data_IF_972194703483
#
_entry.id   IF_972194703483
#
_cell.length_a   1.000
_cell.length_b   1.000
_cell.length_c   1.000
_cell.angle_alpha   90.00
_cell.angle_beta   90.00
_cell.angle_gamma   90.00
#
_symmetry.space_group_name_H-M   'P 1'
#
loop_
_entity.id
_entity.type
_entity.pdbx_description
1 polymer ?
#
# COMPACT_ATOMS: atom_id res chain seq x y z
N UNK A 1 6.01 26.79 5.81
CA UNK A 1 5.49 26.05 4.69
C UNK A 1 5.58 24.57 5.12
N UNK A 2 5.01 24.42 6.33
CA UNK A 2 5.08 22.65 6.63
C UNK A 2 3.76 21.86 6.83
N UNK A 3 3.02 22.92 6.95
CA UNK A 3 1.46 22.59 6.90
C UNK A 3 0.60 21.57 5.24
N UNK A 4 1.54 21.89 4.44
CA UNK A 4 1.09 21.59 3.30
C UNK A 4 1.37 19.74 3.34
N UNK A 5 2.13 19.47 3.92
CA UNK A 5 2.97 18.38 3.23
C UNK A 5 2.12 17.19 4.76
N UNK A 6 1.60 17.37 5.84
CA UNK A 6 1.24 16.79 6.79
C UNK A 6 -0.52 16.04 6.67
N UNK A 7 -0.80 16.58 5.65
CA UNK A 7 -1.68 16.61 5.07
C UNK A 7 -2.13 15.31 4.27
N UNK A 8 -1.09 14.96 3.64
CA UNK A 8 -0.96 13.99 1.98
C UNK A 8 -1.33 12.33 2.71
N UNK A 9 -0.97 12.30 4.16
CA UNK A 9 -0.80 10.71 4.43
C UNK A 9 -2.87 10.71 4.59
N UNK A 10 -2.85 11.40 4.95
CA UNK A 10 -4.72 11.56 5.43
C UNK A 10 -5.51 11.44 4.07
N UNK A 11 -4.98 12.29 2.74
CA UNK A 11 -6.21 12.08 1.69
C UNK A 11 -5.54 10.69 0.84
N UNK A 12 -4.03 10.14 1.09
CA UNK A 12 -4.59 8.76 0.73
C UNK A 12 -5.00 7.53 1.32
N UNK A 13 -5.22 7.76 2.62
CA UNK A 13 -5.99 7.00 3.43
C UNK A 13 -7.90 7.42 3.43
N UNK A 14 -7.97 8.76 2.88
CA UNK A 14 -9.02 8.44 2.58
C UNK A 14 -9.98 7.71 1.11
N UNK A 15 -8.62 7.77 0.33
CA UNK A 15 -8.86 6.94 -1.41
C UNK A 15 -8.60 5.84 -0.98
N UNK A 16 -7.78 5.44 0.05
CA UNK A 16 -8.18 3.83 -0.08
C UNK A 16 -9.20 3.25 1.01
N UNK A 17 -9.70 3.98 1.68
CA UNK A 17 -10.84 3.80 2.26
C UNK A 17 -12.44 3.84 1.68
N UNK A 18 -12.59 4.55 0.28
CA UNK A 18 -13.34 5.01 -0.38
C UNK A 18 -13.26 3.44 -1.67
N UNK A 19 -11.68 3.31 -1.81
CA UNK A 19 -11.52 2.15 -2.63
C UNK A 19 -12.22 0.86 -1.72
N UNK A 20 -11.76 0.60 -0.61
CA UNK A 20 -12.14 -0.71 0.16
C UNK A 20 -13.61 -0.36 -0.19
N UNK A 21 -14.57 0.38 0.42
CA UNK A 21 -15.80 0.09 0.15
C UNK A 21 -16.77 -0.08 -0.77
N UNK A 22 -15.76 0.55 -2.31
CA UNK A 22 -16.38 0.31 -3.49
C UNK A 22 -16.00 -1.01 -3.83
N UNK A 23 -15.41 -1.92 -3.26
CA UNK A 23 -14.72 -3.42 -3.50
C UNK A 23 -15.96 -4.26 -2.85
N UNK A 24 -15.88 -3.93 -1.46
CA UNK A 24 -16.89 -4.52 -0.35
C UNK A 24 -18.32 -4.27 -1.50
N UNK A 25 -18.56 -3.64 -1.82
CA UNK A 25 -19.74 -3.12 -2.44
C UNK A 25 -20.38 -3.59 -3.57
N UNK A 26 -19.32 -3.92 -4.61
CA UNK A 26 -19.23 -4.77 -5.54
C UNK A 26 -18.77 -6.26 -5.69
N UNK A 27 -18.58 -6.58 -4.37
CA UNK A 27 -18.24 -8.20 -4.16
C UNK A 27 -19.13 -9.19 -3.02
N UNK A 28 -19.11 -10.29 -2.82
CA UNK A 28 -19.38 -11.01 -1.43
C UNK A 28 -18.50 -11.22 -0.43
N UNK A 29 -17.65 -10.48 -0.83
CA UNK A 29 -16.07 -10.20 0.48
C UNK A 29 -16.66 -9.80 1.75
N UNK A 30 -16.23 -9.94 2.96
CA UNK A 30 -16.20 -9.80 4.78
C UNK A 30 -14.96 -8.83 4.65
N UNK A 31 -15.33 -7.48 5.10
CA UNK A 31 -14.07 -6.32 5.21
C UNK A 31 -12.78 -7.50 5.69
N UNK A 32 -12.84 -8.64 6.77
CA UNK A 32 -11.48 -9.13 7.06
C UNK A 32 -11.26 -10.47 5.56
N UNK A 33 -12.10 -10.32 4.84
CA UNK A 33 -11.70 -11.25 3.77
C UNK A 33 -10.86 -10.64 2.38
N UNK A 34 -10.79 -8.77 2.84
CA UNK A 34 -10.39 -8.42 1.80
C UNK A 34 -8.97 -7.72 1.89
N UNK A 35 -8.01 -7.75 0.81
CA UNK A 35 -6.35 -7.68 1.18
C UNK A 35 -6.23 -6.65 0.46
N UNK A 36 -5.26 -5.59 1.41
CA UNK A 36 -4.79 -4.54 0.78
C UNK A 36 -3.23 -4.54 0.40
N UNK A 37 -2.78 -4.59 -0.60
CA UNK A 37 -1.15 -4.16 -0.93
C UNK A 37 -0.69 -2.64 -1.06
N UNK A 38 0.11 -2.64 -0.05
CA UNK A 38 1.11 -1.09 -0.17
C UNK A 38 2.49 -1.10 -0.55
N UNK A 39 2.51 -0.62 -1.94
CA UNK A 39 3.94 -0.49 -2.64
C UNK A 39 4.70 0.61 -2.45
N UNK A 40 5.84 0.19 -1.70
CA UNK A 40 6.48 0.77 -1.18
C UNK A 40 6.63 1.59 0.21
N UNK A 41 7.97 1.45 1.33
CA UNK A 41 7.21 2.01 2.42
C UNK A 41 8.51 2.80 2.68
N UNK A 42 10.13 3.06 2.17
CA UNK A 42 11.11 3.73 2.45
C UNK A 42 10.68 5.27 1.91
N UNK A 43 11.66 6.41 2.51
CA UNK A 43 11.27 7.39 2.41
C UNK A 43 11.26 7.75 1.05
N UNK A 44 12.33 7.50 0.19
CA UNK A 44 12.55 7.66 -1.20
C UNK A 44 12.57 6.20 -1.87
N UNK A 45 12.58 6.51 -2.69
CA UNK A 45 12.64 5.48 -4.12
C UNK A 45 14.27 5.03 -4.16
N UNK A 46 13.92 3.23 -4.03
CA UNK A 46 15.16 2.40 -4.07
C UNK A 46 16.49 2.61 -3.16
N UNK A 47 15.74 2.78 -1.86
CA UNK A 47 16.54 2.79 -0.71
C UNK A 47 15.90 2.30 0.56
N UNK A 48 16.31 1.33 1.59
CA UNK A 48 15.50 0.95 2.64
C UNK A 48 15.58 1.56 4.31
N UNK A 49 15.64 3.15 3.69
CA UNK A 49 15.89 3.84 4.58
C UNK A 49 14.03 4.18 5.10
N UNK A 50 13.56 3.58 6.16
CA UNK A 50 11.92 3.88 6.44
C UNK A 50 11.53 5.06 7.73
N UNK A 51 12.82 5.50 8.14
CA UNK A 51 12.99 6.53 9.23
C UNK A 51 12.42 7.75 8.60
N UNK A 52 11.38 8.27 9.51
CA UNK A 52 10.27 9.45 8.87
C UNK A 52 9.55 9.36 7.74
N UNK A 53 9.18 7.35 7.56
CA UNK A 53 8.58 7.85 5.92
C UNK A 53 7.22 7.85 6.23
N UNK A 54 6.42 9.01 5.41
CA UNK A 54 4.90 9.18 5.13
C UNK A 54 4.34 7.63 4.80
N UNK A 55 5.58 7.09 3.60
CA UNK A 55 4.81 5.85 3.57
C UNK A 55 4.33 4.17 4.34
N UNK A 56 4.63 4.37 5.38
CA UNK A 56 5.02 3.55 6.30
C UNK A 56 4.53 3.97 7.47
N UNK A 57 4.35 5.67 7.61
CA UNK A 57 2.68 5.76 8.12
C UNK A 57 1.31 5.78 7.90
N UNK A 58 1.18 5.99 6.25
CA UNK A 58 -0.07 5.31 5.75
C UNK A 58 0.03 3.40 5.78
N UNK A 59 0.91 3.41 5.71
CA UNK A 59 0.73 1.51 5.88
C UNK A 59 0.89 1.46 6.95
N UNK A 60 0.77 2.05 8.08
CA UNK A 60 0.44 1.63 9.83
C UNK A 60 -0.71 1.86 9.66
N UNK A 61 -1.01 2.79 9.63
CA UNK A 61 -2.76 3.50 9.53
C UNK A 61 -3.55 2.59 8.99
N UNK A 62 -3.18 2.42 7.84
CA UNK A 62 -3.89 1.57 6.90
C UNK A 62 -4.35 0.00 7.91
N UNK A 63 -3.12 -0.55 8.66
CA UNK A 63 -3.48 -1.78 9.19
C UNK A 63 -3.63 -1.52 10.14
N UNK A 64 -4.51 -0.67 10.67
CA UNK A 64 -4.83 0.03 12.01
C UNK A 64 -6.58 -0.48 12.12
N UNK A 65 -6.66 0.34 11.20
CA UNK A 65 -8.26 0.57 10.85
C UNK A 65 -8.86 -0.78 10.10
N UNK A 66 -8.21 -1.34 9.09
CA UNK A 66 -8.86 -2.65 8.15
C UNK A 66 -8.48 -3.99 9.26
N UNK A 67 -9.63 -4.90 8.64
CA UNK A 67 -9.90 -6.13 9.18
C UNK A 67 -9.60 -6.85 8.77
N UNK A 68 -8.83 -6.60 7.47
CA UNK A 68 -8.30 -8.11 6.92
C UNK A 68 -6.96 -7.64 6.75
N UNK A 69 -5.95 -8.57 5.75
CA UNK A 69 -4.91 -8.34 5.61
C UNK A 69 -4.25 -7.49 4.98
N UNK A 70 -3.35 -6.90 5.91
CA UNK A 70 -2.59 -5.70 4.88
C UNK A 70 -0.99 -6.15 4.14
N UNK A 71 -1.09 -6.15 3.61
CA UNK A 71 0.26 -6.84 3.07
C UNK A 71 1.22 -5.44 2.21
N UNK A 72 2.56 -5.63 3.05
CA UNK A 72 3.34 -4.59 2.65
C UNK A 72 4.62 -5.07 1.30
N UNK A 73 5.24 -4.56 0.30
CA UNK A 73 5.91 -4.96 -0.61
C UNK A 73 6.81 -3.49 -0.57
N UNK A 74 8.12 -4.14 0.02
CA UNK A 74 9.26 -3.29 -0.17
C UNK A 74 10.61 -3.75 -0.43
N UNK A 75 10.95 -3.47 -1.59
CA UNK A 75 12.26 -4.56 -2.64
C UNK A 75 13.43 -4.13 -1.51
N UNK A 76 13.30 -3.09 -0.90
CA UNK A 76 14.62 -2.89 -0.31
C UNK A 76 14.98 -3.02 1.19
N UNK A 77 14.14 -3.95 1.90
CA UNK A 77 14.21 -4.39 3.08
C UNK A 77 13.70 -6.04 3.10
N UNK A 78 14.38 -6.74 4.24
CA UNK A 78 14.42 -8.52 4.12
C UNK A 78 13.68 -8.74 5.63
N UNK A 79 13.13 -7.66 6.22
CA UNK A 79 12.31 -7.77 7.87
C UNK A 79 11.42 -6.69 7.57
N UNK A 80 10.65 -6.49 8.36
CA UNK A 80 9.42 -5.74 8.84
C UNK A 80 9.68 -5.11 10.36
N UNK A 81 9.78 -3.18 9.89
CA UNK A 81 10.10 -2.73 10.95
C UNK A 81 9.36 -3.16 12.36
N UNK A 82 9.84 -2.83 13.60
CA UNK A 82 9.16 -3.19 14.59
C UNK A 82 7.27 -2.72 14.50
N UNK A 83 7.46 -1.77 13.79
CA UNK A 83 6.04 -0.22 14.02
C UNK A 83 5.19 -1.24 13.01
N UNK A 84 5.37 -2.03 12.31
CA UNK A 84 4.68 -2.61 11.39
C UNK A 84 4.70 -4.41 11.40
N UNK A 85 4.90 -4.68 13.47
CA UNK A 85 5.01 -6.08 13.59
C UNK A 85 4.04 -7.07 13.97
N UNK A 86 3.05 -7.25 13.38
CA UNK A 86 1.95 -8.01 13.73
C UNK A 86 0.47 -7.53 13.19
N UNK A 87 1.02 -6.71 12.22
CA UNK A 87 -0.45 -5.34 11.70
C UNK A 87 0.06 -5.69 10.28
N UNK A 88 1.28 -6.03 10.08
CA UNK A 88 1.45 -5.86 8.43
C UNK A 88 1.95 -7.26 8.14
N UNK A 89 1.78 -8.10 6.63
CA UNK A 89 2.75 -8.84 6.51
C UNK A 89 3.66 -8.62 5.01
N UNK A 90 5.12 -8.62 5.19
CA UNK A 90 5.75 -8.43 4.19
C UNK A 90 6.07 -9.36 3.45
N UNK A 91 5.20 -9.08 1.95
CA UNK A 91 4.95 -9.69 1.04
C UNK A 91 5.93 -9.70 -0.20
N UNK A 92 6.22 -10.66 -1.09
CA UNK A 92 6.91 -10.33 -2.16
C UNK A 92 5.86 -10.05 -3.41
N UNK A 93 6.42 -9.09 -4.56
CA UNK A 93 5.77 -8.28 -5.36
C UNK A 93 4.70 -9.25 -5.80
N UNK A 94 5.16 -10.47 -6.68
CA UNK A 94 4.07 -11.50 -7.35
C UNK A 94 2.95 -12.00 -6.63
N UNK A 95 3.10 -11.93 -5.24
CA UNK A 95 2.67 -12.29 -4.37
C UNK A 95 1.25 -11.50 -3.84
N UNK A 96 1.84 -10.25 -3.56
CA UNK A 96 0.76 -9.17 -3.32
C UNK A 96 -0.09 -8.80 -5.01
N UNK A 97 0.19 -8.56 -5.96
CA UNK A 97 -0.11 -8.36 -7.35
C UNK A 97 -1.00 -9.62 -7.33
N UNK A 98 -0.85 -10.75 -7.19
CA UNK A 98 -1.64 -12.16 -7.19
C UNK A 98 -2.93 -12.68 -6.15
N UNK A 99 -2.91 -11.95 -5.18
CA UNK A 99 -3.76 -11.98 -3.73
C UNK A 99 -4.69 -10.72 -3.30
N UNK A 100 -3.87 -9.99 -3.53
CA UNK A 100 -4.34 -8.48 -3.31
C UNK A 100 -5.75 -7.96 -4.18
N UNK A 101 -6.85 -6.90 -3.24
CA UNK A 101 -8.09 -6.88 -3.54
C UNK A 101 -7.65 -5.44 -3.85
N UNK A 102 -7.40 -4.73 -3.49
CA UNK A 102 -6.78 -3.04 -3.40
C UNK A 102 -5.24 -2.65 -3.34
N UNK A 103 -4.83 -2.48 -4.79
CA UNK A 103 -3.35 -2.06 -4.16
C UNK A 103 -3.05 -0.13 -3.97
N UNK A 104 -1.94 -0.25 -3.29
CA UNK A 104 -1.75 0.98 -2.71
C UNK A 104 -0.79 1.39 -3.12
N UNK A 105 -0.20 2.49 -4.34
CA UNK A 105 1.34 2.59 -4.63
C UNK A 105 1.91 3.81 -3.75
N UNK A 106 2.50 4.08 -3.15
CA UNK A 106 3.54 5.17 -1.59
C UNK A 106 4.61 5.31 -2.19
N UNK A 107 5.36 4.16 -2.97
CA UNK A 107 6.73 4.56 -3.45
C UNK A 107 7.23 4.11 -4.80
N UNK A 108 7.73 5.27 -5.47
CA UNK A 108 7.76 4.87 -7.07
C UNK A 108 9.32 3.98 -7.09
N UNK A 109 9.80 2.60 -6.78
CA UNK A 109 10.55 2.33 -6.80
C UNK A 109 10.64 1.82 -8.39
N UNK A 110 12.26 1.57 -8.54
CA UNK A 110 12.35 1.10 -10.32
C UNK A 110 11.60 -0.45 -10.64
N UNK A 111 11.53 -1.15 -9.27
CA UNK A 111 11.26 -2.53 -9.34
C UNK A 111 9.88 -2.60 -9.59
N UNK A 112 8.62 -1.42 -9.28
CA UNK A 112 7.19 -1.14 -9.65
C UNK A 112 6.80 -0.55 -10.65
N UNK A 113 8.12 0.26 -10.96
CA UNK A 113 8.01 0.84 -12.58
C UNK A 113 7.85 0.06 -13.73
N UNK A 114 8.69 -0.71 -14.08
CA UNK A 114 8.78 -2.16 -14.89
C UNK A 114 7.66 -3.30 -14.74
N UNK A 115 7.00 -3.16 -13.76
CA UNK A 115 6.12 -3.86 -14.04
C UNK A 115 4.48 -3.45 -14.98
N UNK A 116 4.61 -4.35 -16.00
CA UNK A 116 3.36 -3.96 -17.34
C UNK A 116 2.32 -3.69 -16.76
N UNK A 117 1.37 -2.96 -16.87
CA UNK A 117 0.33 -3.02 -16.75
C UNK A 117 -0.77 -3.95 -17.16
N UNK A 118 -0.09 -5.01 -18.10
CA UNK A 118 -0.82 -6.27 -17.94
C UNK A 118 -1.19 -6.89 -17.15
N UNK A 119 0.20 -6.50 -16.25
CA UNK A 119 0.25 -7.44 -14.99
C UNK A 119 -0.58 -6.72 -13.73
N UNK A 120 -1.36 -5.55 -13.53
CA UNK A 120 -2.07 -4.99 -12.69
C UNK A 120 -3.93 -5.11 -13.04
N UNK A 121 -3.99 -5.63 -12.64
CA UNK A 121 -5.81 -6.61 -12.53
C UNK A 121 -6.76 -6.02 -11.71
N UNK A 122 -5.93 -5.45 -10.94
CA UNK A 122 -6.90 -5.09 -9.53
C UNK A 122 -7.59 -4.15 -10.02
N UNK A 123 -8.90 -4.06 -10.35
CA UNK A 123 -9.74 -2.79 -10.36
C UNK A 123 -9.81 -1.76 -9.70
N UNK A 124 -9.22 -2.10 -8.54
CA UNK A 124 -8.72 -0.38 -7.24
C UNK A 124 -7.59 -0.56 -6.78
N UNK A 125 -7.14 0.57 -7.49
CA UNK A 125 -5.61 1.13 -7.71
C UNK A 125 -5.87 2.13 -6.87
N UNK A 126 -5.12 2.57 -5.76
CA UNK A 126 -4.86 4.12 -5.52
C UNK A 126 -3.39 4.24 -5.73
N UNK A 127 -2.96 5.34 -6.79
CA UNK A 127 -1.44 5.48 -6.94
C UNK A 127 -1.42 6.69 -6.73
N UNK A 128 -0.68 7.27 -5.96
CA UNK A 128 -0.34 8.51 -5.33
C UNK A 128 1.41 8.63 -5.85
N UNK A 129 1.94 8.15 -6.92
CA UNK A 129 2.63 8.06 -7.73
C UNK A 129 2.73 8.36 -9.16
N UNK A 130 1.23 8.01 -9.23
CA UNK A 130 1.30 8.24 -10.88
C UNK A 130 1.99 7.18 -11.73
N UNK A 131 2.52 5.84 -10.95
CA UNK A 131 3.02 4.80 -12.07
C UNK A 131 2.20 3.89 -12.71
N UNK A 132 1.57 3.76 -12.15
CA UNK A 132 -0.38 2.62 -12.82
C UNK A 132 -0.83 3.06 -13.36
N UNK A 133 -1.47 4.27 -13.88
CA UNK A 133 -2.41 5.11 -14.20
C UNK A 133 -1.37 5.07 -15.94
#
# INVERSE_FOLDING_TARGET
AREVNDHKPFWVIDQVKAAVADCLAATDKRASELKIACFGLAFKPNIDDLRESPAMEIAELIAQWHSGETLVVEPNIHQLPKKLTGLCTLAQLDEALATADVLVMLVDHSQFKVINGDNVHQQYVVDAKGVWR
#
